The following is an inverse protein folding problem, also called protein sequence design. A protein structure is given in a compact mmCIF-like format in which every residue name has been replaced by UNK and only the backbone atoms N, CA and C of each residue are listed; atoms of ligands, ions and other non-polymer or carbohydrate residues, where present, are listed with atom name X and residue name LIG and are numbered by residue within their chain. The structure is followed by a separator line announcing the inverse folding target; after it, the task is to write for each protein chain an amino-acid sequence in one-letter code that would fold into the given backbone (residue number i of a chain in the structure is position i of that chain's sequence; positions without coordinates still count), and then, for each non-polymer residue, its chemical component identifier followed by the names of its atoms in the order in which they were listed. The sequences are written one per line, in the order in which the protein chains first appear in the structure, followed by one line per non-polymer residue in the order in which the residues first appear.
data_IF_579278908441
#
_entry.id   IF_579278908441
#
_cell.length_a   1.000
_cell.length_b   1.000
_cell.length_c   1.000
_cell.angle_alpha   90.00
_cell.angle_beta   90.00
_cell.angle_gamma   90.00
#
_symmetry.space_group_name_H-M   'P 1'
#
loop_
_entity.id
_entity.type
_entity.pdbx_description
1 polymer ?
#
# COMPACT_ATOMS: atom_id res chain seq x y z
N UNK A 1 22.22 62.05 10.04
CA UNK A 1 22.23 61.60 8.28
C UNK A 1 20.89 60.30 7.90
N UNK A 2 21.14 59.44 8.90
CA UNK A 2 19.48 58.54 8.64
C UNK A 2 18.02 59.44 8.78
N UNK A 3 17.89 60.19 9.48
CA UNK A 3 16.53 61.06 9.48
C UNK A 3 16.06 61.90 8.45
N UNK A 4 17.22 62.84 7.79
CA UNK A 4 17.01 63.51 6.17
C UNK A 4 17.22 62.64 5.16
N UNK A 5 17.60 60.92 5.18
CA UNK A 5 16.82 60.13 3.59
C UNK A 5 15.72 59.95 4.35
N UNK A 6 14.66 60.28 5.37
CA UNK A 6 13.73 59.38 5.58
C UNK A 6 12.62 60.45 4.91
N UNK A 7 12.68 62.24 4.74
CA UNK A 7 11.77 62.98 4.24
C UNK A 7 11.24 62.73 2.65
N UNK A 8 12.55 62.16 1.98
CA UNK A 8 12.69 62.58 0.27
C UNK A 8 12.12 61.48 -0.39
N UNK A 9 11.66 60.10 0.15
CA UNK A 9 11.30 59.42 -0.25
C UNK A 9 9.82 59.33 -0.60
N UNK A 10 8.96 58.82 -1.87
CA UNK A 10 7.76 58.88 -2.20
C UNK A 10 7.15 58.11 -1.51
N UNK A 11 5.98 58.33 -1.53
CA UNK A 11 4.79 56.83 -0.89
C UNK A 11 4.60 55.57 -1.53
N UNK A 12 5.29 55.51 -2.52
CA UNK A 12 5.15 54.39 -3.25
C UNK A 12 6.78 53.41 -2.65
N UNK A 13 7.76 54.24 -3.01
CA UNK A 13 8.70 53.53 -2.10
C UNK A 13 9.26 53.12 -0.65
N UNK A 14 8.33 53.99 0.05
CA UNK A 14 8.21 53.54 1.59
C UNK A 14 7.28 52.07 1.29
N UNK A 15 6.38 51.95 0.79
CA UNK A 15 5.47 50.64 0.95
C UNK A 15 6.17 49.47 0.30
N UNK A 16 6.84 49.82 -0.73
CA UNK A 16 7.94 48.81 -1.21
C UNK A 16 8.91 48.18 -0.53
N UNK A 17 9.61 48.87 0.90
CA UNK A 17 10.23 48.72 1.91
C UNK A 17 9.44 48.04 2.48
N UNK A 18 8.43 48.53 3.36
CA UNK A 18 8.15 48.17 4.22
C UNK A 18 7.35 46.50 3.59
N UNK A 19 6.99 46.41 2.62
CA UNK A 19 6.43 45.31 1.64
C UNK A 19 7.77 44.07 1.80
N UNK A 20 8.83 44.61 1.70
CA UNK A 20 10.21 43.93 1.73
C UNK A 20 10.33 43.37 2.64
N UNK A 21 10.65 44.24 3.35
CA UNK A 21 10.81 43.94 5.32
C UNK A 21 9.54 43.16 6.04
N UNK A 22 8.16 43.09 5.54
CA UNK A 22 7.75 42.01 5.98
C UNK A 22 7.59 40.68 5.45
N UNK A 23 8.02 40.52 4.39
CA UNK A 23 8.39 39.40 3.53
C UNK A 23 9.84 38.70 3.91
N UNK A 24 10.95 39.51 4.02
CA UNK A 24 12.18 39.41 4.77
C UNK A 24 11.65 38.54 6.69
N UNK A 25 10.97 38.93 6.70
CA UNK A 25 10.44 38.99 8.36
C UNK A 25 9.44 37.59 8.07
N UNK A 26 8.57 37.41 7.18
CA UNK A 26 8.15 36.04 7.18
C UNK A 26 8.64 34.72 6.89
N UNK A 27 9.90 35.17 5.67
CA UNK A 27 10.66 33.80 5.47
C UNK A 27 11.60 33.58 6.53
N UNK A 28 12.12 34.72 7.55
CA UNK A 28 12.69 34.46 8.56
C UNK A 28 11.76 33.40 9.40
N UNK A 29 10.71 34.03 9.76
CA UNK A 29 10.14 33.01 10.77
C UNK A 29 9.60 31.78 10.51
N UNK A 30 9.29 31.73 9.45
CA UNK A 30 8.61 30.23 8.37
C UNK A 30 10.26 29.40 8.69
N UNK A 31 11.44 30.02 8.16
CA UNK A 31 12.75 29.78 8.28
C UNK A 31 13.01 29.35 9.23
N UNK A 32 12.98 30.05 10.67
CA UNK A 32 13.32 29.27 11.98
C UNK A 32 12.42 28.56 12.29
N UNK A 33 10.77 28.43 12.68
CA UNK A 33 10.00 27.43 12.56
C UNK A 33 10.36 26.50 11.90
N UNK A 34 10.14 26.41 10.80
CA UNK A 34 10.92 25.42 9.94
C UNK A 34 11.99 24.41 10.95
N UNK A 35 13.48 25.12 10.88
CA UNK A 35 14.64 24.52 11.23
C UNK A 35 14.39 24.30 12.79
N UNK A 36 13.27 24.83 13.54
CA UNK A 36 12.69 24.14 14.58
C UNK A 36 12.13 23.04 14.72
N UNK A 37 11.72 22.94 13.91
CA UNK A 37 10.57 21.14 13.72
C UNK A 37 11.47 20.16 12.74
N UNK A 38 11.96 20.97 12.27
CA UNK A 38 13.32 19.61 11.42
C UNK A 38 15.01 19.68 12.78
N UNK A 39 14.59 20.15 13.34
CA UNK A 39 15.77 19.76 14.04
C UNK A 39 15.97 18.70 14.62
N UNK A 40 17.04 17.85 14.27
CA UNK A 40 16.78 16.77 15.25
C UNK A 40 17.89 16.79 16.25
N UNK A 41 18.86 17.59 16.50
CA UNK A 41 19.63 17.86 17.68
C UNK A 41 18.99 17.57 18.92
N UNK A 42 18.02 18.50 18.99
CA UNK A 42 16.73 18.33 20.49
C UNK A 42 16.53 17.11 20.82
N UNK A 43 16.33 15.96 20.59
CA UNK A 43 16.30 14.93 20.73
C UNK A 43 17.64 13.93 20.65
N UNK A 44 18.44 13.95 20.07
CA UNK A 44 19.69 13.24 19.63
C UNK A 44 20.09 12.71 20.69
N UNK A 45 20.48 11.66 20.77
CA UNK A 45 21.05 10.91 21.93
C UNK A 45 22.75 10.95 21.45
N UNK A 46 23.21 10.62 22.68
CA UNK A 46 24.65 10.63 22.20
C UNK A 46 25.35 9.59 21.25
N UNK A 47 26.53 9.99 20.54
CA UNK A 47 26.64 9.50 19.61
C UNK A 47 27.41 7.80 19.86
N UNK A 48 27.99 7.90 20.96
CA UNK A 48 28.73 6.79 21.40
C UNK A 48 27.27 5.69 21.65
N UNK A 49 26.54 6.27 23.02
CA UNK A 49 25.22 5.58 22.77
C UNK A 49 24.45 4.66 21.41
N UNK A 50 24.34 5.48 20.53
CA UNK A 50 23.89 4.97 19.55
C UNK A 50 24.59 4.51 18.86
N UNK A 51 26.26 4.06 18.53
CA UNK A 51 27.04 3.47 18.10
C UNK A 51 26.96 1.96 18.79
N UNK A 52 26.84 2.27 20.02
CA UNK A 52 26.54 1.09 20.84
C UNK A 52 25.84 0.28 20.91
N UNK A 53 24.51 1.05 20.83
CA UNK A 53 23.36 0.10 20.62
C UNK A 53 23.18 -0.47 19.16
N UNK A 54 23.66 0.10 17.69
CA UNK A 54 23.73 -0.61 17.24
C UNK A 54 24.50 -2.06 17.01
N UNK A 55 25.99 -1.96 17.24
CA UNK A 55 26.66 -2.61 17.58
C UNK A 55 26.15 -3.93 18.38
N UNK A 56 25.98 -3.86 19.58
CA UNK A 56 24.57 -4.61 20.59
C UNK A 56 24.10 -5.41 19.20
N UNK A 57 22.83 -4.62 18.72
CA UNK A 57 21.84 -5.25 17.53
C UNK A 57 22.50 -6.01 16.13
N UNK A 58 23.96 -5.60 16.49
CA UNK A 58 24.85 -6.75 15.02
C UNK A 58 25.09 -8.07 15.72
N UNK A 59 25.28 -8.11 17.09
CA UNK A 59 25.68 -9.46 18.29
C UNK A 59 24.31 -10.42 17.46
N UNK A 60 24.58 -11.57 17.04
CA UNK A 60 23.91 -12.39 16.74
C UNK A 60 24.57 -14.15 17.43
N UNK A 61 23.56 -14.11 18.69
CA UNK A 61 24.10 -15.77 19.36
C UNK A 61 22.89 -15.66 20.13
N UNK A 62 22.87 -16.94 20.46
CA UNK A 62 21.95 -17.28 21.56
C UNK A 62 20.35 -17.38 21.21
N UNK A 63 19.52 -16.03 22.03
CA UNK A 63 18.02 -15.88 21.97
C UNK A 63 17.78 -15.13 20.59
N UNK A 64 18.79 -14.39 20.31
CA UNK A 64 18.35 -14.14 18.69
C UNK A 64 18.36 -15.02 17.57
N UNK A 65 19.37 -15.97 17.31
CA UNK A 65 18.78 -16.97 16.31
C UNK A 65 17.19 -17.73 16.74
N UNK A 66 17.36 -18.15 17.86
CA UNK A 66 16.00 -18.84 18.23
C UNK A 66 14.46 -17.45 17.93
N UNK A 67 14.79 -16.86 18.70
CA UNK A 67 13.93 -15.70 17.88
C UNK A 67 13.47 -15.46 16.35
N UNK A 68 15.07 -15.47 15.08
CA UNK A 68 14.96 -15.97 13.66
C UNK A 68 14.27 -16.83 13.87
N UNK A 69 14.16 -18.16 14.17
CA UNK A 69 13.85 -19.11 13.41
C UNK A 69 12.05 -19.03 13.86
N UNK A 70 11.69 -18.81 15.15
CA UNK A 70 10.47 -18.72 15.20
C UNK A 70 9.96 -17.52 14.58
N UNK A 71 10.50 -16.04 14.28
CA UNK A 71 9.76 -15.34 13.50
C UNK A 71 10.01 -15.49 12.32
N UNK A 72 11.06 -16.59 11.37
CA UNK A 72 10.75 -16.41 9.80
C UNK A 72 9.99 -18.41 9.76
N UNK A 73 9.44 -18.81 11.22
CA UNK A 73 8.50 -19.96 10.45
C UNK A 73 7.10 -19.35 10.46
N UNK A 74 7.21 -18.38 11.55
CA UNK A 74 5.53 -17.77 11.71
C UNK A 74 5.09 -16.86 9.92
N UNK A 75 6.51 -16.25 9.52
CA UNK A 75 6.16 -15.57 8.14
C UNK A 75 5.80 -16.30 7.21
N UNK A 76 6.85 -17.71 7.21
CA UNK A 76 6.34 -18.64 6.25
C UNK A 76 5.22 -19.57 6.08
N UNK A 77 4.74 -19.38 7.41
CA UNK A 77 3.15 -20.11 8.01
C UNK A 77 2.15 -18.90 7.47
N UNK A 78 2.82 -17.23 7.64
CA UNK A 78 1.29 -16.48 7.20
C UNK A 78 1.38 -16.04 5.82
N UNK A 79 2.41 -16.51 4.65
CA UNK A 79 2.60 -16.33 3.66
C UNK A 79 1.91 -17.56 3.13
N UNK A 80 2.06 -19.18 3.52
CA UNK A 80 0.95 -20.03 2.89
C UNK A 80 -0.03 -19.92 3.22
N UNK A 81 -0.52 -19.13 4.03
CA UNK A 81 -2.19 -19.15 4.15
C UNK A 81 -2.74 -17.66 3.92
N UNK A 82 -1.91 -16.79 2.95
CA UNK A 82 -2.18 -15.76 2.49
C UNK A 82 -2.62 -14.27 3.78
N UNK A 83 -2.38 -14.64 5.10
CA UNK A 83 -2.15 -13.49 5.76
C UNK A 83 -1.60 -12.60 6.11
N UNK A 84 -1.36 -11.31 5.44
CA UNK A 84 -0.87 -10.64 5.76
C UNK A 84 -0.58 -9.44 7.26
N UNK A 85 -1.49 -9.81 7.95
CA UNK A 85 -1.71 -10.00 9.65
C UNK A 85 -0.64 -10.80 10.32
N UNK A 86 -0.66 -11.82 9.81
CA UNK A 86 0.74 -12.84 10.68
C UNK A 86 1.71 -12.86 10.06
N UNK A 87 2.18 -12.22 9.06
CA UNK A 87 3.13 -11.80 8.31
C UNK A 87 4.20 -10.38 8.79
N UNK A 88 3.17 -9.37 9.06
CA UNK A 88 3.51 -8.42 9.63
C UNK A 88 3.91 -8.58 11.37
N UNK A 89 3.01 -9.50 11.89
CA UNK A 89 3.85 -9.90 13.13
C UNK A 89 4.68 -10.68 13.15
N UNK A 90 4.99 -11.71 12.38
CA UNK A 90 6.42 -11.96 12.49
C UNK A 90 7.68 -10.93 12.43
N UNK A 91 7.50 -10.26 11.34
CA UNK A 91 8.59 -8.88 11.28
C UNK A 91 8.81 -8.34 11.93
N UNK A 92 7.97 -7.68 13.23
CA UNK A 92 8.48 -7.08 14.50
C UNK A 92 9.04 -7.76 15.30
N UNK A 93 9.32 -8.84 15.41
CA UNK A 93 9.79 -10.22 16.42
C UNK A 93 11.42 -9.90 15.71
N UNK A 94 11.85 -10.13 14.07
CA UNK A 94 12.74 -10.43 13.31
C UNK A 94 13.89 -9.38 13.70
N UNK A 95 14.92 -10.07 14.27
CA UNK A 95 16.65 -9.03 14.55
C UNK A 95 17.48 -8.81 13.17
N UNK A 96 16.56 -9.06 11.86
CA UNK A 96 17.53 -8.90 10.49
C UNK A 96 18.11 -7.15 10.49
N UNK A 97 17.57 -6.42 10.93
CA UNK A 97 17.34 -5.06 11.06
C UNK A 97 19.10 -4.74 11.57
N UNK A 98 19.15 -5.14 12.92
CA UNK A 98 20.40 -4.73 13.54
C UNK A 98 21.86 -4.72 12.74
N UNK A 99 22.14 -5.91 11.47
CA UNK A 99 23.24 -6.36 11.06
C UNK A 99 23.68 -5.20 9.65
N UNK A 100 22.39 -5.03 9.74
CA UNK A 100 21.91 -3.99 8.29
C UNK A 100 22.64 -2.90 8.27
N UNK A 101 21.80 -2.16 9.46
CA UNK A 101 22.35 -0.95 10.12
C UNK A 101 23.34 -1.05 10.55
N UNK A 102 24.15 -1.89 11.04
CA UNK A 102 25.35 -2.03 11.47
C UNK A 102 26.32 -1.65 10.26
N UNK A 103 26.25 -2.47 9.00
CA UNK A 103 26.40 -2.14 7.89
C UNK A 103 26.63 -0.60 7.48
N UNK A 104 25.54 0.14 7.38
CA UNK A 104 25.21 1.56 6.95
C UNK A 104 26.67 1.99 7.72
N UNK A 105 26.43 1.69 9.34
CA UNK A 105 27.13 2.63 10.26
C UNK A 105 28.65 2.65 10.12
N UNK A 106 28.71 1.34 9.91
CA UNK A 106 30.30 1.05 9.87
C UNK A 106 31.25 1.88 8.52
N UNK A 107 30.28 1.68 7.60
CA UNK A 107 30.83 2.94 6.48
C UNK A 107 30.98 3.94 6.80
N UNK A 108 29.87 4.41 7.27
CA UNK A 108 29.38 5.89 7.92
C UNK A 108 31.04 6.49 8.75
N UNK A 109 31.25 5.88 9.46
CA UNK A 109 32.45 5.71 10.50
C UNK A 109 33.31 5.28 10.37
N UNK A 110 33.76 4.67 9.25
CA UNK A 110 34.84 4.00 8.55
C UNK A 110 35.65 3.14 9.73
N UNK A 111 34.72 2.02 10.28
CA UNK A 111 34.64 1.09 11.25
C UNK A 111 35.13 -0.09 10.00
N UNK A 112 36.00 -1.04 9.80
CA UNK A 112 35.92 -2.09 9.37
C UNK A 112 35.76 -3.37 10.38
N UNK A 113 35.96 -3.43 11.02
CA UNK A 113 35.48 -4.82 11.99
C UNK A 113 34.33 -4.75 12.42
N UNK A 114 33.61 -3.50 12.42
CA UNK A 114 32.13 -3.76 12.52
C UNK A 114 31.54 -4.00 11.66
N UNK A 115 32.21 -3.29 10.13
CA UNK A 115 31.59 -3.73 8.47
C UNK A 115 31.52 -5.60 8.58
N UNK A 116 32.54 -6.03 8.94
CA UNK A 116 33.09 -7.75 8.84
C UNK A 116 32.02 -8.49 10.00
N UNK A 117 32.01 -7.59 10.94
CA UNK A 117 30.90 -8.39 11.96
C UNK A 117 29.61 -8.51 11.80
N UNK A 118 29.20 -7.64 11.34
CA UNK A 118 27.89 -6.95 10.48
C UNK A 118 27.61 -7.92 9.25
N UNK A 119 28.40 -8.09 8.11
CA UNK A 119 28.70 -8.83 6.96
C UNK A 119 28.29 -10.43 7.36
N UNK A 120 29.50 -10.51 8.43
CA UNK A 120 29.48 -12.49 8.39
C UNK A 120 27.83 -12.92 9.33
N UNK A 121 27.43 -11.80 10.71
CA UNK A 121 26.34 -12.04 11.14
C UNK A 121 25.30 -12.34 10.48
N UNK A 122 24.96 -10.78 9.30
CA UNK A 122 23.97 -10.62 8.39
C UNK A 122 23.80 -12.04 7.52
N UNK A 123 25.20 -12.82 6.73
CA UNK A 123 25.16 -13.78 6.11
C UNK A 123 24.44 -15.00 6.76
N UNK A 124 25.05 -15.37 8.06
CA UNK A 124 24.57 -16.68 9.04
C UNK A 124 23.10 -16.43 9.08
N UNK A 125 22.53 -15.10 9.52
CA UNK A 125 20.87 -14.89 9.59
C UNK A 125 20.39 -15.61 8.11
N UNK A 126 20.96 -14.82 7.16
CA UNK A 126 20.15 -15.01 6.06
C UNK A 126 19.79 -16.54 5.40
N UNK A 127 21.21 -17.02 6.00
CA UNK A 127 21.14 -18.76 5.79
C UNK A 127 20.15 -19.06 6.65
N UNK A 128 20.38 -18.88 7.55
CA UNK A 128 19.46 -19.64 9.17
C UNK A 128 18.00 -19.60 8.42
N UNK A 129 17.40 -18.09 7.91
CA UNK A 129 16.47 -18.05 7.87
C UNK A 129 15.65 -18.75 6.26
N UNK A 130 16.52 -18.65 5.33
CA UNK A 130 16.22 -19.42 4.01
C UNK A 130 16.51 -21.28 4.26
N UNK A 131 16.93 -21.70 5.40
CA UNK A 131 16.94 -23.12 5.72
C UNK A 131 15.36 -23.40 6.70
N UNK A 132 15.35 -22.50 7.12
CA UNK A 132 14.25 -22.67 8.11
C UNK A 132 12.93 -22.25 7.40
N UNK A 133 12.74 -21.73 6.37
CA UNK A 133 11.79 -21.57 5.47
C UNK A 133 11.61 -22.50 4.75
N UNK A 134 12.83 -22.83 3.91
CA UNK A 134 12.60 -24.31 3.14
C UNK A 134 12.28 -25.58 3.55
N UNK A 135 13.17 -25.87 4.81
CA UNK A 135 12.41 -26.58 5.93
C UNK A 135 10.93 -26.79 6.14
N UNK A 136 10.77 -25.69 6.65
CA UNK A 136 8.49 -25.29 6.47
C UNK A 136 7.90 -25.88 5.48
N UNK A 137 8.13 -25.36 4.29
CA UNK A 137 7.43 -25.17 2.71
C UNK A 137 7.42 -26.90 2.35
N UNK A 138 9.37 -27.69 2.78
CA UNK A 138 9.19 -28.90 2.45
C UNK A 138 7.97 -29.61 3.09
N UNK A 139 8.33 -29.31 4.41
CA UNK A 139 7.03 -30.30 5.24
C UNK A 139 5.54 -29.93 4.92
N UNK A 140 5.32 -29.01 4.74
CA UNK A 140 3.86 -28.01 4.60
C UNK A 140 3.62 -29.03 3.67
N UNK A 141 2.02 -29.25 3.53
CA UNK A 141 1.27 -30.27 2.82
C UNK A 141 0.53 -28.72 1.46
N UNK A 142 0.66 -27.63 1.92
CA UNK A 142 -0.08 -26.94 1.26
C UNK A 142 1.11 -26.33 0.38
N UNK A 143 1.16 -26.57 -0.71
CA UNK A 143 2.13 -26.22 -1.97
C UNK A 143 1.96 -25.11 -2.65
N UNK A 144 0.58 -24.51 -2.62
CA UNK A 144 0.24 -23.57 -3.89
C UNK A 144 1.25 -22.16 -3.41
N UNK A 145 1.61 -21.78 -4.67
CA UNK A 145 1.76 -20.38 -4.67
C UNK A 145 0.90 -19.57 -4.67
N UNK A 146 0.17 -18.75 -3.07
CA UNK A 146 -0.16 -17.58 -2.46
C UNK A 146 0.43 -16.31 -3.40
N UNK A 147 -0.99 -15.20 -3.53
CA UNK A 147 -0.58 -13.70 -4.15
C UNK A 147 0.44 -13.40 -3.14
N UNK A 148 0.03 -13.58 -1.92
CA UNK A 148 1.80 -12.78 -0.73
C UNK A 148 3.31 -13.25 -1.28
N UNK A 149 2.91 -14.36 -1.70
CA UNK A 149 4.00 -15.25 -2.10
C UNK A 149 4.73 -14.90 -3.41
N UNK A 150 4.01 -14.78 -4.40
CA UNK A 150 4.46 -14.15 -5.87
C UNK A 150 4.58 -12.95 -5.89
N UNK A 151 3.57 -11.88 -4.84
CA UNK A 151 4.28 -10.65 -5.22
C UNK A 151 5.28 -10.07 -4.34
N UNK A 152 6.51 -11.38 -4.02
CA UNK A 152 7.36 -11.10 -3.62
C UNK A 152 8.81 -11.47 -4.90
N UNK A 153 8.24 -12.28 -5.26
CA UNK A 153 8.89 -12.78 -6.40
C UNK A 153 9.66 -11.74 -7.72
N UNK A 154 8.65 -10.16 -7.85
CA UNK A 154 8.92 -9.12 -8.95
C UNK A 154 9.16 -7.97 -8.26
N UNK A 155 10.52 -7.49 -7.80
CA UNK A 155 10.69 -6.32 -7.12
C UNK A 155 9.85 -5.21 -8.24
N UNK A 156 9.78 -4.09 -7.85
CA UNK A 156 8.99 -2.95 -7.80
C UNK A 156 9.73 -1.61 -7.71
N UNK A 157 9.72 -0.71 -8.35
CA UNK A 157 10.25 0.63 -7.73
C UNK A 157 9.96 0.62 -6.47
N UNK A 158 8.46 0.79 -6.02
CA UNK A 158 7.90 0.77 -4.88
C UNK A 158 8.65 0.46 -3.18
N UNK A 159 8.89 -0.78 -4.08
CA UNK A 159 9.69 -2.06 -2.93
C UNK A 159 10.76 -0.93 -2.39
N UNK A 160 12.27 -0.41 -3.27
CA UNK A 160 13.10 0.15 -3.14
C UNK A 160 13.14 1.63 -2.54
N UNK A 161 11.79 2.15 -2.85
CA UNK A 161 11.09 3.43 -1.95
C UNK A 161 11.50 3.20 -0.67
N UNK A 162 10.58 2.11 -0.41
CA UNK A 162 10.26 1.44 0.85
C UNK A 162 10.92 1.50 1.66
N UNK A 163 11.82 0.48 1.03
CA UNK A 163 13.55 0.35 2.05
C UNK A 163 13.96 0.96 2.03
N UNK A 164 14.54 2.41 1.51
CA UNK A 164 14.94 3.45 1.69
C UNK A 164 14.50 4.49 2.39
N UNK A 165 13.44 4.81 2.26
CA UNK A 165 13.00 5.25 3.49
C UNK A 165 12.41 4.90 4.96
N UNK A 166 12.14 3.84 4.81
CA UNK A 166 11.86 2.67 6.07
C UNK A 166 13.51 2.93 6.82
N UNK A 167 14.81 2.43 5.89
CA UNK A 167 16.12 2.66 6.62
C UNK A 167 16.08 3.98 7.10
N UNK A 168 15.88 4.88 6.64
CA UNK A 168 15.85 6.48 6.78
C UNK A 168 15.75 6.65 8.20
N UNK A 169 13.73 6.28 8.09
CA UNK A 169 13.03 6.45 9.52
C UNK A 169 13.72 5.25 10.82
N UNK A 170 14.24 4.15 10.23
CA UNK A 170 14.91 3.58 11.56
C UNK A 170 16.17 3.98 12.21
N UNK A 171 17.09 4.43 10.98
CA UNK A 171 18.48 4.93 11.65
C UNK A 171 17.92 6.55 12.34
N UNK A 172 17.19 7.24 11.95
CA UNK A 172 16.40 8.53 12.62
C UNK A 172 16.15 8.45 14.19
N UNK A 173 15.22 6.88 13.81
CA UNK A 173 14.28 6.69 15.34
C UNK A 173 15.55 6.09 16.49
N UNK A 174 16.18 4.93 15.35
CA UNK A 174 17.64 4.46 17.07
C UNK A 174 18.45 6.07 17.30
N UNK A 175 18.45 7.23 16.33
CA UNK A 175 18.92 8.22 16.81
C UNK A 175 18.37 9.09 18.20
N UNK A 176 17.31 9.02 18.30
CA UNK A 176 17.04 9.21 19.45
C UNK A 176 17.31 9.19 21.30
N UNK A 177 16.98 9.52 22.13
CA UNK A 177 17.16 9.57 23.28
C UNK A 177 16.19 8.62 24.03
N UNK A 178 15.09 9.16 23.53
CA UNK A 178 13.84 8.14 23.75
C UNK A 178 13.45 6.81 23.13
N UNK A 179 13.15 5.87 23.56
CA UNK A 179 13.76 4.23 22.54
C UNK A 179 12.18 3.84 22.60
N UNK A 180 11.21 4.21 22.91
CA UNK A 180 10.23 3.73 23.28
C UNK A 180 9.20 3.43 22.02
N UNK A 181 9.72 4.33 21.08
CA UNK A 181 9.35 4.37 19.89
C UNK A 181 10.11 3.71 18.70
N UNK A 182 11.01 2.86 19.14
CA UNK A 182 11.94 2.00 18.50
C UNK A 182 11.59 1.26 17.45
N UNK A 183 10.09 0.57 17.60
CA UNK A 183 9.81 -0.47 17.56
C UNK A 183 9.07 -0.21 16.06
N UNK A 184 8.16 1.09 15.78
CA UNK A 184 7.56 1.81 14.40
C UNK A 184 8.50 1.35 13.39
N UNK A 185 9.69 2.11 13.21
CA UNK A 185 10.69 1.98 12.17
C UNK A 185 11.28 0.71 11.49
N UNK A 186 11.16 0.17 12.86
CA UNK A 186 11.71 -1.75 12.68
C UNK A 186 10.88 -2.38 11.60
N UNK A 187 9.71 -2.27 11.78
CA UNK A 187 8.52 -2.61 11.17
C UNK A 187 8.71 -2.38 9.98
N UNK A 188 9.13 -0.85 9.32
CA UNK A 188 9.48 -0.34 7.89
C UNK A 188 10.09 -1.37 7.12
N UNK A 189 11.66 -1.27 8.45
CA UNK A 189 12.81 -2.09 7.39
C UNK A 189 12.33 -3.33 7.57
N UNK A 190 11.86 -4.58 8.70
CA UNK A 190 11.54 -5.55 7.99
C UNK A 190 10.57 -5.95 7.28
N UNK A 191 9.52 -5.39 7.00
CA UNK A 191 8.54 -5.56 6.07
C UNK A 191 8.96 -5.53 4.02
N UNK A 192 10.14 -5.19 4.42
CA UNK A 192 11.07 -5.09 3.05
C UNK A 192 11.98 -6.10 3.03
N UNK A 193 12.04 -6.67 4.40
CA UNK A 193 12.72 -7.77 4.62
C UNK A 193 12.59 -9.34 4.34
N UNK A 194 11.66 -10.18 5.56
CA UNK A 194 11.64 -10.94 5.87
C UNK A 194 10.93 -11.57 4.75
N UNK A 195 9.55 -11.53 4.19
CA UNK A 195 8.89 -11.98 3.15
C UNK A 195 9.57 -12.43 1.85
N UNK A 196 10.51 -10.98 1.25
CA UNK A 196 11.49 -12.26 0.26
C UNK A 196 12.00 -13.16 0.60
N UNK A 197 12.88 -12.88 1.78
CA UNK A 197 13.73 -14.04 2.18
C UNK A 197 12.83 -15.45 2.40
N UNK A 198 11.73 -15.64 2.59
CA UNK A 198 11.02 -16.47 3.57
C UNK A 198 10.74 -17.38 1.83
N UNK A 199 10.01 -15.96 1.30
CA UNK A 199 9.55 -16.41 -0.34
C UNK A 199 10.59 -17.67 -1.62
N UNK A 200 12.05 -16.57 -0.76
CA UNK A 200 13.57 -17.13 -1.44
C UNK A 200 13.22 -18.89 -1.00
N UNK A 201 12.77 -18.93 0.53
CA UNK A 201 13.02 -20.31 1.22
C UNK A 201 11.99 -21.09 0.42
N UNK A 202 10.43 -20.53 0.25
CA UNK A 202 9.25 -22.01 -0.41
C UNK A 202 10.00 -21.67 -2.47
N UNK A 203 10.90 -20.95 -2.75
CA UNK A 203 11.31 -21.06 -4.22
C UNK A 203 12.47 -22.29 -4.19
N UNK A 204 12.84 -22.66 -3.19
CA UNK A 204 13.98 -23.48 -2.53
C UNK A 204 13.48 -24.94 -3.09
N UNK A 205 12.48 -25.00 -1.77
CA UNK A 205 11.49 -26.10 -1.28
C UNK A 205 10.46 -26.73 -2.12
N UNK A 206 10.07 -26.05 -3.32
CA UNK A 206 9.67 -26.59 -4.10
C UNK A 206 10.16 -26.29 -5.86
N UNK A 207 11.61 -26.44 -5.67
CA UNK A 207 12.36 -26.35 -6.62
C UNK A 207 11.99 -25.52 -7.97
N UNK A 208 11.51 -24.38 -7.54
CA UNK A 208 11.24 -23.06 -8.38
C UNK A 208 12.20 -22.03 -8.01
N UNK A 209 13.58 -22.09 -9.13
CA UNK A 209 14.78 -21.21 -9.16
C UNK A 209 13.79 -19.94 -9.32
N UNK A 210 13.06 -19.43 -10.51
CA UNK A 210 12.65 -18.55 -10.49
C UNK A 210 12.17 -17.64 -9.36
N UNK A 211 11.33 -18.29 -8.63
CA UNK A 211 10.97 -17.87 -7.48
C UNK A 211 12.24 -17.75 -6.66
N UNK A 212 13.45 -18.12 -6.11
CA UNK A 212 13.89 -18.07 -5.45
C UNK A 212 14.91 -16.87 -5.74
N UNK A 213 15.24 -16.79 -7.27
CA UNK A 213 16.21 -15.81 -7.74
C UNK A 213 15.37 -14.24 -7.36
N UNK A 214 13.98 -14.66 -8.12
CA UNK A 214 13.50 -13.09 -7.70
C UNK A 214 13.05 -12.06 -6.41
N UNK A 215 13.00 -13.72 -5.33
CA UNK A 215 12.26 -12.78 -4.05
C UNK A 215 13.81 -12.68 -3.30
N UNK A 216 14.74 -13.17 -3.91
CA UNK A 216 16.26 -13.25 -3.29
C UNK A 216 16.83 -11.97 -3.26
N UNK A 217 16.46 -11.84 -5.10
CA UNK A 217 17.03 -10.39 -5.43
C UNK A 217 16.33 -8.88 -5.03
N UNK A 218 14.83 -9.20 -4.53
CA UNK A 218 14.22 -8.72 -3.84
C UNK A 218 14.71 -7.96 -2.60
N UNK A 219 15.08 -9.14 -1.60
CA UNK A 219 15.81 -9.29 -0.34
C UNK A 219 16.81 -8.00 -0.65
N UNK A 220 18.13 -8.68 -1.46
CA UNK A 220 19.19 -8.10 -1.37
C UNK A 220 19.00 -6.52 -1.82
N UNK A 221 18.32 -5.94 -2.95
CA UNK A 221 18.14 -5.16 -3.66
C UNK A 221 17.32 -3.56 -1.86
N UNK A 222 16.81 -4.58 -1.29
CA UNK A 222 16.52 -3.87 -0.29
C UNK A 222 17.35 -3.95 1.36
N UNK A 223 18.44 -4.44 1.53
CA UNK A 223 19.29 -4.61 2.12
C UNK A 223 20.21 -3.55 2.10
N UNK A 224 20.29 -3.39 0.98
CA UNK A 224 21.05 -2.37 0.41
C UNK A 224 20.64 -0.92 0.42
N UNK A 225 19.51 -0.77 -0.14
CA UNK A 225 18.89 0.37 -0.10
C UNK A 225 18.85 0.99 1.38
N UNK A 226 18.59 0.12 2.64
CA UNK A 226 18.40 0.19 4.01
C UNK A 226 20.00 0.60 4.79
N UNK A 227 21.34 0.00 3.96
CA UNK A 227 22.43 0.44 4.38
C UNK A 227 22.69 1.41 3.96
N UNK A 228 22.13 2.26 2.50
CA UNK A 228 22.63 3.09 1.98
C UNK A 228 21.91 4.18 2.35
N UNK A 229 20.23 4.53 3.37
CA UNK A 229 19.79 5.03 3.60
C UNK A 229 20.77 5.19 5.31
N UNK A 230 20.72 4.38 6.22
CA UNK A 230 22.23 4.86 7.19
C UNK A 230 22.83 5.20 6.83
N UNK A 231 23.76 4.61 6.23
CA UNK A 231 24.58 5.74 5.74
C UNK A 231 25.08 7.22 5.61
N UNK A 232 23.89 7.31 4.86
CA UNK A 232 23.20 8.99 4.58
C UNK A 232 22.96 9.44 5.74
N UNK A 233 22.44 9.25 6.63
CA UNK A 233 21.74 10.19 7.67
C UNK A 233 22.88 10.02 8.85
N UNK A 234 24.20 8.98 8.95
CA UNK A 234 25.23 8.52 9.94
C UNK A 234 26.50 10.28 9.25
N UNK A 235 26.30 10.33 7.78
CA UNK A 235 27.16 11.14 7.77
C UNK A 235 26.20 12.19 7.81
N UNK A 236 24.98 12.61 7.37
CA UNK A 236 24.24 13.89 7.95
C UNK A 236 24.31 14.33 9.14
N UNK A 237 24.29 13.38 10.38
CA UNK A 237 24.82 13.60 11.33
C UNK A 237 25.94 13.70 12.44
N UNK A 238 26.55 13.83 11.20
CA UNK A 238 28.64 14.17 11.23
C UNK A 238 29.06 13.05 12.67
N UNK A 239 28.63 11.79 12.60
CA UNK A 239 29.47 11.24 13.32
C UNK A 239 30.58 10.89 13.33
N UNK A 240 31.59 11.10 14.09
CA UNK A 240 33.27 10.62 14.25
C UNK A 240 33.84 9.58 13.93
N UNK A 241 34.82 9.47 12.92
CA UNK A 241 35.19 8.67 12.39
C UNK A 241 36.23 7.78 13.18
N UNK A 242 36.22 6.57 13.06
CA UNK A 242 37.14 5.66 13.75
C UNK A 242 38.49 6.20 13.48
N UNK A 243 39.45 6.94 14.50
CA UNK A 243 40.92 7.40 14.02
C UNK A 243 41.81 5.87 14.33
N UNK A 244 42.80 6.33 13.39
CA UNK A 244 43.58 5.02 13.09
C UNK A 244 45.14 5.43 13.69
N UNK A 245 45.71 4.86 14.84
CA UNK A 245 47.41 4.75 14.86
C UNK A 245 47.97 5.02 13.84
N UNK A 246 47.69 3.95 12.97
CA UNK A 246 48.90 3.82 11.61
C UNK A 246 47.84 4.30 10.46
N UNK A 247 48.33 5.37 9.91
CA UNK A 247 48.07 5.78 8.32
C UNK A 247 48.17 4.82 7.17
N UNK A 248 48.65 3.85 7.21
CA UNK A 248 49.12 2.57 6.57
C UNK A 248 47.98 2.02 6.07
N UNK A 249 47.39 1.68 7.77
CA UNK A 249 45.98 0.69 8.11
C UNK A 249 44.90 1.43 7.50
N UNK A 250 44.94 2.81 7.93
CA UNK A 250 43.21 3.69 7.65
C UNK A 250 43.25 3.90 6.17
N UNK A 251 44.39 4.03 5.34
CA UNK A 251 44.71 3.84 4.27
C UNK A 251 43.97 2.80 3.58
N UNK A 252 44.15 1.38 4.04
CA UNK A 252 44.03 0.32 3.58
C UNK A 252 42.48 -0.04 4.01
N UNK A 253 42.43 0.18 4.70
CA UNK A 253 40.69 0.13 5.40
C UNK A 253 39.92 0.79 4.47
N UNK A 254 40.25 2.61 4.46
CA UNK A 254 39.46 3.00 3.52
C UNK A 254 39.35 2.44 1.79
N UNK A 255 40.27 2.04 1.49
CA UNK A 255 40.29 1.38 0.31
C UNK A 255 39.47 0.05 0.48
N UNK A 256 39.34 -0.52 0.97
CA UNK A 256 38.66 -2.21 1.33
C UNK A 256 37.02 -1.24 1.37
N UNK A 257 36.57 -0.46 2.14
CA UNK A 257 35.28 -0.02 2.30
C UNK A 257 34.97 0.65 0.90
N UNK A 258 35.99 1.53 0.34
CA UNK A 258 34.92 1.89 -0.73
C UNK A 258 34.82 0.86 -1.96
N UNK A 259 36.00 -0.27 -2.00
CA UNK A 259 35.99 -1.41 -3.19
C UNK A 259 34.52 -1.99 -2.51
N UNK A 260 34.45 -2.34 -1.27
CA UNK A 260 32.45 -3.39 -1.16
C UNK A 260 31.99 -1.93 -1.45
N UNK A 261 31.70 -0.96 -0.76
CA UNK A 261 30.71 -0.20 -1.17
C UNK A 261 30.61 -0.13 -3.25
N UNK A 262 31.45 0.36 -3.78
CA UNK A 262 31.43 0.50 -4.94
C UNK A 262 31.06 -0.92 -5.84
N UNK A 263 31.46 -1.94 -5.51
CA UNK A 263 31.01 -3.43 -6.01
C UNK A 263 29.22 -3.79 -5.58
N UNK A 264 28.91 -2.53 -4.03
CA UNK A 264 27.67 -3.14 -3.85
C UNK A 264 26.81 -2.42 -4.28
N UNK A 265 27.26 -0.97 -4.45
CA UNK A 265 26.27 0.50 -4.84
C UNK A 265 26.02 0.23 -6.18
N UNK A 266 27.36 0.54 -6.96
CA UNK A 266 26.85 0.55 -8.57
C UNK A 266 25.92 -0.97 -9.25
N UNK A 267 26.18 -1.85 -8.86
CA UNK A 267 25.30 -3.21 -9.74
C UNK A 267 23.83 -2.43 -8.77
N UNK A 268 23.39 -2.01 -7.38
CA UNK A 268 22.26 -1.75 -6.72
C UNK A 268 21.66 -0.63 -7.75
N UNK A 269 22.26 0.32 -7.94
CA UNK A 269 21.72 1.62 -8.54
C UNK A 269 21.50 1.12 -9.63
N UNK A 270 22.40 0.41 -10.61
CA UNK A 270 22.29 0.25 -11.82
C UNK A 270 20.79 -0.65 -12.30
N UNK A 271 20.48 -1.45 -11.47
CA UNK A 271 19.40 -2.55 -10.95
C UNK A 271 18.09 -2.12 -10.83
N UNK A 272 18.06 -0.77 -10.00
CA UNK A 272 17.45 0.11 -9.23
C UNK A 272 16.74 1.26 -10.53
N UNK A 273 17.14 1.29 -11.07
CA UNK A 273 17.30 2.42 -12.78
C UNK A 273 16.52 1.73 -13.67
N UNK A 274 16.99 0.23 -13.54
CA UNK A 274 16.25 -0.88 -14.44
C UNK A 274 14.68 -1.00 -14.09
N UNK A 275 14.68 -1.20 -12.59
CA UNK A 275 13.44 -1.61 -12.35
C UNK A 275 12.57 -0.52 -12.54
N UNK A 276 12.84 0.81 -12.60
CA UNK A 276 12.36 2.09 -12.51
C UNK A 276 11.51 2.28 -13.98
N UNK A 277 12.59 2.64 -14.93
CA UNK A 277 12.65 2.23 -16.43
C UNK A 277 11.35 1.60 -16.68
N UNK A 278 11.66 -0.10 -16.34
CA UNK A 278 10.45 -1.14 -16.63
C UNK A 278 9.42 -0.44 -16.06
N UNK A 279 9.12 -0.30 -14.65
CA UNK A 279 7.94 0.52 -13.52
C UNK A 279 7.02 1.15 -14.26
N UNK A 280 7.97 1.79 -15.00
CA UNK A 280 7.20 3.17 -16.09
C UNK A 280 7.12 2.67 -17.16
N UNK A 281 7.20 1.63 -17.70
CA UNK A 281 6.92 0.97 -19.11
C UNK A 281 5.64 0.72 -18.75
N UNK A 282 5.67 -0.32 -17.84
CA UNK A 282 4.67 -1.41 -17.66
C UNK A 282 3.39 -0.26 -16.88
N UNK A 283 3.69 0.83 -16.75
CA UNK A 283 2.27 2.14 -16.57
C UNK A 283 2.08 2.68 -17.66
N UNK A 284 3.04 2.52 -18.37
CA UNK A 284 2.59 3.33 -19.70
C UNK A 284 1.73 2.64 -20.81
N UNK A 285 1.85 0.70 -20.44
CA UNK A 285 1.17 -0.15 -21.32
C UNK A 285 -0.23 0.11 -20.49
N UNK A 286 -0.29 -0.13 -19.27
CA UNK A 286 -1.43 -0.11 -18.73
C UNK A 286 -2.89 1.15 -19.22
N UNK A 287 -2.13 2.39 -19.22
CA UNK A 287 -2.32 3.37 -19.29
C UNK A 287 -3.05 3.24 -21.11
N UNK A 288 -2.20 2.87 -21.61
CA UNK A 288 -2.46 2.69 -23.44
C UNK A 288 -3.31 1.61 -22.99
N UNK A 289 -3.66 0.82 -22.85
CA UNK A 289 -4.55 -0.71 -23.21
C UNK A 289 -6.03 0.14 -22.81
N UNK A 290 -5.69 0.68 -21.41
CA UNK A 290 -7.42 1.20 -20.80
C UNK A 290 -7.55 2.12 -21.57
N UNK A 291 -7.21 3.14 -22.36
CA UNK A 291 -7.52 4.24 -22.95
C UNK A 291 -8.06 3.82 -24.38
N UNK A 292 -6.73 3.08 -25.36
CA UNK A 292 -7.21 2.58 -26.81
C UNK A 292 -7.82 1.42 -26.81
N UNK A 293 -7.61 0.32 -25.84
CA UNK A 293 -8.83 -0.81 -26.40
C UNK A 293 -10.09 -1.09 -25.49
N UNK A 294 -10.87 0.27 -25.53
CA UNK A 294 -12.30 0.48 -25.48
C UNK A 294 -13.10 -0.07 -26.82
N UNK A 295 -13.03 -1.08 -26.92
CA UNK A 295 -14.12 -1.54 -28.07
C UNK A 295 -15.59 -1.75 -27.13
N UNK A 296 -16.77 -1.55 -27.60
CA UNK A 296 -18.14 -1.83 -27.22
C UNK A 296 -18.38 -3.40 -27.15
N UNK A 297 -17.73 -4.87 -28.37
CA UNK A 297 -18.24 -6.17 -28.55
C UNK A 297 -16.68 -6.52 -28.26
N UNK A 298 -15.99 -5.96 -28.13
CA UNK A 298 -14.29 -6.40 -27.25
C UNK A 298 -13.81 -6.18 -26.47
N UNK A 299 -13.60 -7.11 -25.48
CA UNK A 299 -12.82 -6.75 -24.25
C UNK A 299 -11.63 -7.26 -24.18
N UNK A 300 -10.74 -6.74 -22.96
CA UNK A 300 -9.30 -6.97 -23.07
C UNK A 300 -8.87 -7.98 -21.85
N UNK A 301 -8.75 -9.39 -22.14
CA UNK A 301 -8.72 -9.66 -21.02
C UNK A 301 -7.21 -9.88 -20.52
N UNK A 302 -6.66 -9.82 -20.87
CA UNK A 302 -4.66 -9.51 -21.29
C UNK A 302 -4.39 -8.72 -21.65
N UNK A 303 -2.93 -8.69 -20.64
CA UNK A 303 -1.93 -7.28 -21.62
C UNK A 303 -0.71 -7.54 -21.14
N UNK A 304 0.41 -8.47 -21.43
CA UNK A 304 1.87 -7.89 -21.20
C UNK A 304 2.52 -7.08 -21.96
N UNK A 305 3.14 -6.19 -20.99
CA UNK A 305 3.96 -5.21 -21.55
C UNK A 305 5.49 -6.17 -21.24
N UNK A 306 6.42 -6.26 -22.58
CA UNK A 306 8.18 -7.06 -22.09
C UNK A 306 8.27 -6.23 -22.65
N UNK A 307 9.27 -5.59 -21.52
CA UNK A 307 10.31 -4.29 -21.73
C UNK A 307 11.62 -5.13 -22.12
N UNK A 308 12.56 -4.66 -23.16
CA UNK A 308 13.70 -5.13 -23.45
C UNK A 308 14.44 -4.22 -23.98
N UNK A 309 15.69 -3.44 -23.18
CA UNK A 309 15.98 -2.02 -23.35
C UNK A 309 17.32 -2.35 -24.28
N UNK A 310 18.43 -3.69 -24.18
CA UNK A 310 19.55 -4.08 -24.55
C UNK A 310 19.98 -4.78 -25.57
N UNK A 311 18.73 -5.62 -25.79
CA UNK A 311 19.21 -6.31 -27.06
C UNK A 311 17.90 -6.86 -28.17
N UNK A 312 16.45 -6.15 -27.89
CA UNK A 312 15.48 -6.89 -28.33
C UNK A 312 14.45 -5.59 -28.63
N UNK A 313 13.90 -5.99 -30.09
CA UNK A 313 12.23 -4.66 -29.51
C UNK A 313 11.63 -5.32 -28.30
N UNK A 314 10.94 -4.13 -27.37
CA UNK A 314 10.23 -3.92 -26.82
C UNK A 314 8.55 -4.22 -27.25
N UNK A 315 7.99 -4.99 -26.61
CA UNK A 315 6.72 -5.56 -26.95
C UNK A 315 5.29 -5.65 -26.41
N UNK A 316 3.97 -4.95 -26.69
CA UNK A 316 3.10 -5.27 -26.30
C UNK A 316 1.99 -6.61 -26.34
N UNK A 317 1.82 -7.06 -25.88
CA UNK A 317 0.99 -8.10 -26.18
C UNK A 317 -0.43 -8.23 -25.43
N UNK A 318 -1.57 -8.15 -26.36
CA UNK A 318 -2.78 -7.74 -25.73
C UNK A 318 -3.82 -8.96 -26.42
N UNK A 319 -4.64 -10.07 -25.33
CA UNK A 319 -5.31 -11.08 -25.69
C UNK A 319 -6.65 -10.55 -25.69
N UNK A 320 -7.39 -10.45 -26.80
CA UNK A 320 -8.72 -9.81 -27.07
C UNK A 320 -10.03 -11.38 -27.44
N UNK A 321 -11.16 -11.36 -26.67
CA UNK A 321 -12.59 -11.59 -26.70
C UNK A 321 -13.08 -10.92 -27.09
N UNK A 322 -14.53 -11.48 -27.97
CA UNK A 322 -15.43 -11.07 -28.58
C UNK A 322 -15.26 -10.30 -30.11
N UNK A 323 -16.11 -10.05 -30.63
CA UNK A 323 -16.12 -9.31 -32.30
C UNK A 323 -14.25 -9.19 -32.82
N UNK A 324 -14.21 -9.75 -33.73
CA UNK A 324 -12.65 -9.91 -34.03
C UNK A 324 -12.38 -7.99 -34.46
N UNK A 325 -11.58 -7.75 -34.07
CA UNK A 325 -11.44 -5.99 -34.45
C UNK A 325 -10.59 -5.68 -36.01
N UNK A 326 -10.61 -5.06 -36.76
CA UNK A 326 -10.50 -5.18 -38.17
C UNK A 326 -9.10 -4.81 -38.07
N UNK A 327 -8.14 -5.02 -39.18
CA UNK A 327 -6.58 -4.24 -39.08
C UNK A 327 -6.54 -2.84 -39.50
N UNK A 328 -7.38 -2.23 -39.87
CA UNK A 328 -7.54 -0.48 -39.70
C UNK A 328 -7.23 -0.38 -38.09
N UNK A 329 -8.05 -0.49 -37.29
CA UNK A 329 -8.51 -0.10 -36.14
C UNK A 329 -6.96 -0.31 -34.85
N UNK A 330 -6.31 -2.17 -35.26
CA UNK A 330 -5.05 -2.37 -35.30
C UNK A 330 -4.00 -1.16 -35.20
N UNK A 331 -4.15 -0.85 -36.76
CA UNK A 331 -3.01 -0.33 -37.49
C UNK A 331 -3.29 1.83 -36.91
N UNK A 332 -4.63 1.87 -36.22
CA UNK A 332 -4.87 3.02 -35.64
C UNK A 332 -4.56 3.23 -33.92
N UNK A 333 -4.24 1.99 -33.13
CA UNK A 333 -4.30 1.70 -31.89
C UNK A 333 -2.99 2.24 -31.87
N UNK A 334 -1.80 1.38 -33.00
CA UNK A 334 -0.22 1.16 -33.28
C UNK A 334 0.16 2.98 -33.16
N UNK A 335 -1.01 3.51 -33.88
CA UNK A 335 -0.29 5.04 -34.27
C UNK A 335 -0.32 5.84 -33.21
N UNK A 336 -0.99 5.70 -32.52
CA UNK A 336 -0.88 6.25 -30.56
C UNK A 336 -0.50 5.77 -29.97
N UNK A 337 0.33 4.89 -30.05
CA UNK A 337 1.56 4.34 -29.00
C UNK A 337 2.39 5.34 -28.88
N UNK A 338 3.06 6.14 -29.25
CA UNK A 338 3.84 7.42 -29.39
C UNK A 338 3.64 8.10 -28.27
N UNK A 339 2.28 8.61 -28.19
CA UNK A 339 1.18 9.29 -26.94
C UNK A 339 1.42 8.93 -25.76
N UNK A 340 1.62 7.76 -25.82
CA UNK A 340 1.68 7.49 -23.91
C UNK A 340 3.41 6.76 -23.83
N UNK A 341 4.39 7.43 -24.45
CA UNK A 341 6.00 7.14 -24.48
C UNK A 341 6.48 5.67 -24.60
N UNK A 342 5.58 4.92 -25.75
CA UNK A 342 5.76 3.38 -26.26
C UNK A 342 5.94 3.55 -27.74
N UNK A 343 7.22 4.42 -27.38
CA UNK A 343 8.06 4.70 -29.27
C UNK A 343 8.92 3.22 -29.26
N UNK A 344 9.00 3.25 -30.42
CA UNK A 344 9.67 1.64 -30.81
C UNK A 344 9.73 0.20 -29.56
N UNK A 345 8.28 0.31 -29.47
CA UNK A 345 7.48 -0.88 -28.97
C UNK A 345 6.44 -1.37 -30.09
N UNK A 346 6.64 -2.53 -30.38
CA UNK A 346 5.91 -3.40 -31.06
C UNK A 346 4.66 -3.89 -30.72
N UNK A 347 3.47 -3.50 -30.72
CA UNK A 347 2.06 -4.25 -30.79
C UNK A 347 1.87 -5.61 -31.05
N UNK A 348 1.41 -6.26 -30.74
CA UNK A 348 1.01 -8.08 -31.04
C UNK A 348 -0.30 -7.87 -30.28
N UNK A 349 -1.75 -7.96 -30.94
CA UNK A 349 -2.87 -7.94 -30.87
C UNK A 349 -3.16 -9.65 -31.16
N UNK A 350 -3.55 -10.31 -30.16
CA UNK A 350 -4.06 -11.80 -30.21
C UNK A 350 -5.31 -11.96 -30.15
N UNK A 351 -6.33 -12.00 -31.02
CA UNK A 351 -8.02 -12.36 -31.14
C UNK A 351 -8.63 -13.51 -30.91
N UNK A 352 -9.56 -14.36 -30.33
CA UNK A 352 -10.17 -15.14 -30.43
C UNK A 352 -10.32 -16.03 -31.75
N UNK A 353 -9.97 -15.81 -32.76
CA UNK A 353 -9.94 -17.00 -33.20
C UNK A 353 -8.49 -17.24 -34.13
N UNK A 354 -7.44 -17.18 -34.03
CA UNK A 354 -6.40 -17.62 -33.40
C UNK A 354 -5.75 -18.53 -32.87
N UNK A 355 -6.07 -19.72 -32.85
CA UNK A 355 -6.06 -20.55 -31.93
C UNK A 355 -5.23 -21.65 -31.45
N UNK A 356 -4.04 -20.99 -31.66
CA UNK A 356 -2.51 -22.13 -31.38
C UNK A 356 -2.17 -21.64 -29.70
N UNK A 357 -1.86 -20.73 -29.33
CA UNK A 357 -1.20 -20.67 -27.98
C UNK A 357 -1.62 -19.68 -26.69
N UNK A 358 -3.15 -20.10 -26.49
CA UNK A 358 -3.83 -19.68 -25.41
C UNK A 358 -3.87 -20.31 -24.27
N UNK A 359 -2.63 -19.95 -23.60
CA UNK A 359 -2.14 -20.26 -22.13
C UNK A 359 -3.64 -20.70 -21.34
N UNK A 360 -4.38 -22.07 -21.35
CA UNK A 360 -5.92 -22.20 -20.63
C UNK A 360 -5.85 -21.39 -19.65
N UNK A 361 -4.90 -21.67 -18.34
CA UNK A 361 -4.61 -20.85 -17.47
C UNK A 361 -4.98 -19.69 -17.55
N UNK A 362 -4.47 -18.60 -18.55
CA UNK A 362 -4.84 -17.50 -18.04
C UNK A 362 -6.14 -16.74 -18.82
N UNK A 363 -6.99 -17.78 -19.47
CA UNK A 363 -8.43 -17.80 -19.51
C UNK A 363 -9.02 -18.27 -18.73
N UNK A 364 -8.72 -18.96 -17.78
CA UNK A 364 -9.34 -19.39 -16.56
C UNK A 364 -9.63 -18.26 -15.51
N UNK A 365 -7.93 -17.40 -15.32
CA UNK A 365 -8.05 -16.56 -14.18
C UNK A 365 -8.93 -15.44 -15.14
N UNK A 366 -8.81 -15.23 -16.20
CA UNK A 366 -9.70 -14.19 -16.46
C UNK A 366 -11.25 -13.92 -16.67
N UNK A 367 -11.46 -15.52 -16.61
CA UNK A 367 -13.51 -16.23 -16.57
C UNK A 367 -13.11 -15.78 -14.46
N UNK A 368 -12.80 -16.33 -14.07
CA UNK A 368 -12.56 -16.11 -12.62
C UNK A 368 -12.82 -14.64 -12.14
N UNK A 369 -11.84 -13.39 -12.77
CA UNK A 369 -11.82 -12.34 -12.39
C UNK A 369 -13.03 -11.96 -12.43
N UNK A 370 -13.67 -12.17 -14.09
CA UNK A 370 -15.33 -12.00 -14.35
C UNK A 370 -16.14 -12.09 -13.94
N UNK A 371 -16.22 -13.20 -13.36
CA UNK A 371 -16.91 -13.94 -12.77
C UNK A 371 -17.41 -13.15 -11.26
N UNK A 372 -16.06 -13.43 -10.69
CA UNK A 372 -16.10 -12.38 -9.41
C UNK A 372 -16.96 -11.02 -9.27
N UNK A 373 -16.67 -10.23 -10.74
CA UNK A 373 -16.88 -9.13 -10.43
C UNK A 373 -18.66 -8.98 -10.76
N UNK A 374 -18.77 -9.86 -11.37
CA UNK A 374 -20.12 -10.17 -11.86
C UNK A 374 -21.01 -10.31 -10.25
N UNK A 375 -20.38 -11.02 -9.92
CA UNK A 375 -20.63 -12.07 -8.62
C UNK A 375 -20.95 -10.91 -7.33
N UNK A 376 -19.69 -9.86 -7.08
CA UNK A 376 -19.63 -8.75 -6.53
C UNK A 376 -20.94 -7.85 -6.93
N UNK A 377 -21.12 -7.70 -8.12
CA UNK A 377 -22.15 -6.89 -8.35
C UNK A 377 -23.80 -7.05 -8.20
N UNK A 378 -23.80 -8.90 -8.29
CA UNK A 378 -25.11 -9.28 -8.15
C UNK A 378 -25.38 -9.51 -6.56
N UNK A 379 -24.43 -9.76 -5.62
CA UNK A 379 -24.46 -9.19 -3.90
C UNK A 379 -25.00 -8.41 -3.65
N UNK A 380 -24.49 -6.72 -4.57
CA UNK A 380 -24.74 -5.45 -4.31
C UNK A 380 -26.33 -5.19 -4.30
N UNK A 381 -26.66 -5.46 -5.97
CA UNK A 381 -27.96 -5.57 -6.54
C UNK A 381 -29.02 -6.16 -5.42
N UNK A 382 -28.80 -7.68 -5.05
CA UNK A 382 -29.27 -8.42 -3.86
C UNK A 382 -29.48 -7.58 -2.46
N UNK A 383 -28.52 -7.13 -2.12
CA UNK A 383 -28.54 -5.82 -0.94
C UNK A 383 -29.49 -4.87 -1.21
N UNK A 384 -29.38 -4.32 -2.25
CA UNK A 384 -29.95 -3.52 -2.61
C UNK A 384 -31.82 -3.59 -2.47
N UNK A 385 -32.19 -4.71 -3.17
CA UNK A 385 -33.32 -5.77 -3.36
C UNK A 385 -33.98 -6.15 -1.89
N UNK A 386 -33.33 -6.80 -0.86
CA UNK A 386 -33.11 -7.32 0.41
C UNK A 386 -33.73 -5.67 1.00
N UNK A 387 -33.05 -4.57 0.87
CA UNK A 387 -33.70 -3.63 1.50
C UNK A 387 -35.03 -3.18 1.51
N UNK A 388 -35.27 -2.97 -0.07
CA UNK A 388 -36.69 -2.54 -0.73
C UNK A 388 -37.96 -3.95 0.04
N UNK A 389 -37.24 -5.01 0.20
CA UNK A 389 -38.23 -6.09 0.18
C UNK A 389 -38.61 -6.40 1.79
N UNK A 390 -37.65 -5.91 2.47
CA UNK A 390 -37.47 -5.58 3.83
C UNK A 390 -38.74 -4.52 4.16
N UNK A 391 -39.02 -3.66 3.71
CA UNK A 391 -40.12 -2.57 3.78
C UNK A 391 -41.68 -2.96 3.50
N UNK A 392 -41.34 -4.01 2.34
CA UNK A 392 -42.83 -4.44 1.86
C UNK A 392 -43.45 -5.71 2.96
N UNK A 393 -42.24 -6.49 3.17
CA UNK A 393 -42.94 -7.50 4.13
C UNK A 393 -43.46 -7.25 5.17
N UNK A 394 -42.79 -5.55 6.21
CA UNK A 394 -43.19 -5.59 6.95
C UNK A 394 -44.94 -4.65 6.98
N UNK A 395 -45.35 -4.26 5.57
CA UNK A 395 -46.68 -4.17 5.77
C UNK A 395 -47.93 -4.80 5.50
N UNK A 396 -47.03 -5.92 4.79
CA UNK A 396 -48.10 -7.24 5.16
C UNK A 396 -48.30 -7.70 6.40
N UNK A 397 -47.21 -7.80 6.99
CA UNK A 397 -47.66 -8.29 8.66
C UNK A 397 -48.27 -7.11 9.90
N UNK A 398 -48.10 -6.09 9.47
CA UNK A 398 -48.90 -4.70 9.97
C UNK A 398 -50.45 -4.94 9.51
N UNK A 399 -50.45 -5.63 8.29
CA UNK A 399 -51.98 -5.29 7.87
C UNK A 399 -52.77 -6.52 8.26
N UNK A 400 -52.20 -7.61 8.53
CA UNK A 400 -52.76 -8.77 8.97
C UNK A 400 -53.25 -8.37 10.72
N UNK A 401 -51.92 -7.75 11.15
CA UNK A 401 -52.54 -7.49 12.87
C UNK A 401 -53.84 -6.80 12.90
N UNK A 402 -53.47 -5.81 12.37
CA UNK A 402 -54.44 -4.39 12.19
C UNK A 402 -55.48 -4.89 11.69
N UNK A 403 -56.03 -6.27 11.01
CA UNK A 403 -57.50 -6.71 10.91
C UNK A 403 -57.94 -6.85 11.85
N UNK A 404 -57.06 -7.65 12.72
CA UNK A 404 -57.31 -8.20 14.55
C UNK A 404 -57.94 -7.45 15.30
N UNK A 405 -57.24 -6.07 15.42
CA UNK A 405 -57.84 -4.59 16.11
C UNK A 405 -58.74 -4.07 15.56
N UNK A 406 -58.81 -3.86 14.29
CA UNK A 406 -59.87 -3.87 13.55
C UNK A 406 -60.98 -4.47 12.33
N UNK A 407 -61.61 -4.80 13.14
CA UNK A 407 -63.02 -5.49 12.54
C UNK A 407 -62.89 -5.42 11.19
N UNK A 408 -63.76 -4.04 11.25
CA UNK A 408 -63.92 -3.35 9.90
C UNK A 408 -63.30 -2.67 9.01
N UNK A 409 -61.90 -3.26 9.04
CA UNK A 409 -61.10 -2.89 8.15
C UNK A 409 -60.93 -3.48 6.94
N UNK A 410 -61.09 -2.30 5.99
CA UNK A 410 -61.56 -3.18 4.31
C UNK A 410 -59.68 -3.29 4.03
N UNK A 411 -59.22 -1.87 3.47
CA UNK A 411 -57.47 -2.32 3.18
C UNK A 411 -57.16 -0.82 4.13
N UNK A 412 -55.63 -1.21 4.25
CA UNK A 412 -54.64 -0.22 4.72
C UNK A 412 -53.45 -0.04 3.76
N UNK A 413 -52.99 1.34 3.75
CA UNK A 413 -52.17 1.59 3.09
C UNK A 413 -51.09 2.06 3.94
N UNK A 414 -49.60 1.98 3.79
CA UNK A 414 -48.86 2.54 4.76
C UNK A 414 -47.51 2.77 3.59
N UNK A 415 -46.75 3.86 4.14
CA UNK A 415 -45.58 4.06 3.03
C UNK A 415 -45.21 5.32 3.91
N UNK A 416 -43.96 5.34 3.84
CA UNK A 416 -42.74 6.37 4.10
C UNK A 416 -42.91 7.82 3.49
N UNK A 417 -42.93 8.86 4.05
CA UNK A 417 -43.22 9.95 2.96
C UNK A 417 -42.16 11.37 3.47
N UNK A 418 -41.89 12.08 2.97
CA UNK A 418 -40.92 12.73 3.28
C UNK A 418 -42.06 14.60 3.35
N UNK A 419 -41.73 14.99 4.28
CA UNK A 419 -42.73 16.11 4.74
C UNK A 419 -41.49 17.36 4.54
N UNK A 420 -41.48 18.21 3.76
CA UNK A 420 -40.88 19.56 3.37
C UNK A 420 -41.68 20.45 4.27
N UNK A 421 -41.08 21.33 5.22
CA UNK A 421 -41.47 22.22 5.73
C UNK A 421 -40.71 23.71 5.09
N UNK A 422 -41.59 24.43 3.97
CA UNK A 422 -40.63 25.94 4.04
C UNK A 422 -40.49 26.52 4.73
N UNK A 423 -40.46 26.30 6.04
CA UNK A 423 -39.73 27.54 6.98
C UNK A 423 -38.51 26.78 7.95
N UNK A 424 -38.11 25.08 7.73
CA UNK A 424 -37.48 24.49 8.65
C UNK A 424 -36.46 23.48 7.43
N UNK A 425 -35.61 23.37 7.59
CA UNK A 425 -34.30 22.13 7.26
C UNK A 425 -34.00 21.90 8.65
N UNK A 426 -33.63 20.50 8.35
CA UNK A 426 -33.86 19.50 7.46
C UNK A 426 -35.20 18.84 7.16
N UNK A 427 -36.00 18.36 6.34
CA UNK A 427 -36.86 17.16 5.99
C UNK A 427 -37.03 16.15 7.00
N UNK A 428 -38.45 16.10 7.50
CA UNK A 428 -38.69 15.27 8.46
C UNK A 428 -39.20 13.79 7.71
N UNK A 429 -39.02 13.02 8.36
CA UNK A 429 -39.74 11.29 7.52
C UNK A 429 -40.68 10.93 8.21
N UNK A 430 -42.12 10.59 7.87
CA UNK A 430 -42.98 10.22 8.64
C UNK A 430 -43.40 8.95 7.75
N UNK A 431 -44.07 8.22 9.00
CA UNK A 431 -44.99 7.24 8.07
C UNK A 431 -46.40 7.57 8.14
N UNK A 432 -46.95 7.62 6.72
CA UNK A 432 -48.18 7.81 6.46
C UNK A 432 -48.91 6.39 6.59
N UNK A 433 -50.09 5.87 7.49
CA UNK A 433 -51.06 5.13 7.22
C UNK A 433 -52.50 5.54 6.98
N UNK A 434 -53.06 5.17 5.62
CA UNK A 434 -54.51 5.61 5.47
C UNK A 434 -55.07 3.79 4.95
N UNK A 435 -56.10 4.42 6.47
CA UNK A 435 -57.52 3.13 6.67
C UNK A 435 -58.27 3.51 5.89
N UNK A 436 -58.93 2.41 4.83
CA UNK A 436 -60.45 2.34 4.25
C UNK A 436 -61.04 1.65 5.17
N UNK A 437 -62.12 1.95 5.96
CA UNK A 437 -63.08 1.30 6.88
C UNK A 437 -64.50 0.72 5.83
N UNK A 438 -65.24 -0.37 6.25
CA UNK A 438 -66.64 -0.18 5.41
C UNK A 438 -67.32 0.41 5.45
N UNK A 439 -68.17 0.38 4.44
CA UNK A 439 -69.71 1.27 4.01
C UNK A 439 -70.25 1.66 5.69
N UNK A 440 -69.67 3.18 6.20
CA UNK A 440 -70.97 3.52 6.84
C UNK A 440 -70.32 3.45 8.41
N UNK A 441 -69.17 2.85 8.93
CA UNK A 441 -68.40 2.55 9.73
C UNK A 441 -67.22 3.82 9.92
N UNK A 442 -66.92 4.07 11.34
CA UNK A 442 -65.98 5.61 11.90
C UNK A 442 -65.80 4.68 12.95
N UNK A 443 -64.63 5.00 12.52
CA UNK A 443 -63.28 4.60 14.15
C UNK A 443 -64.11 5.83 15.14
N UNK A 444 -64.17 5.28 16.59
CA UNK A 444 -64.12 5.86 18.26
C UNK A 444 -62.92 6.47 18.01
N UNK A 445 -62.76 7.72 18.69
CA UNK A 445 -61.89 8.49 18.86
C UNK A 445 -60.75 8.00 19.77
N UNK A 446 -61.05 7.22 20.70
CA UNK A 446 -60.02 6.21 21.76
C UNK A 446 -59.96 5.07 20.92
N UNK A 447 -60.65 4.35 19.70
CA UNK A 447 -59.60 3.45 18.96
C UNK A 447 -58.73 4.19 18.23
N UNK A 448 -59.24 5.10 17.69
CA UNK A 448 -58.05 5.96 16.82
C UNK A 448 -56.17 6.03 17.61
N UNK A 449 -56.71 6.30 18.74
CA UNK A 449 -55.39 6.96 19.86
C UNK A 449 -54.87 5.67 19.83
N UNK A 450 -55.26 4.56 20.13
CA UNK A 450 -54.91 3.10 20.52
C UNK A 450 -53.90 2.54 19.33
N UNK A 451 -54.97 2.97 18.07
CA UNK A 451 -54.27 2.27 16.56
C UNK A 451 -53.05 2.92 16.44
N UNK A 452 -52.96 4.09 16.94
CA UNK A 452 -51.91 5.12 16.28
C UNK A 452 -50.56 4.79 17.31
N UNK A 453 -50.82 4.84 18.82
CA UNK A 453 -50.13 4.09 19.56
C UNK A 453 -49.24 2.99 19.23
N UNK A 454 -50.27 1.61 18.95
CA UNK A 454 -49.29 0.65 18.82
C UNK A 454 -48.79 1.00 17.09
N UNK A 455 -49.29 1.62 15.92
CA UNK A 455 -48.65 1.59 14.77
C UNK A 455 -47.16 2.72 15.21
N UNK A 456 -46.93 3.31 16.16
CA UNK A 456 -45.77 4.03 16.22
C UNK A 456 -44.76 3.11 17.45
N UNK A 457 -45.43 1.89 17.73
CA UNK A 457 -44.49 1.27 18.05
C UNK A 457 -43.74 0.17 17.38
N UNK A 458 -45.03 -0.57 16.46
CA UNK A 458 -44.94 -1.65 15.38
C UNK A 458 -44.05 -1.10 14.70
N UNK A 459 -43.74 0.33 14.12
CA UNK A 459 -43.21 0.75 12.73
C UNK A 459 -41.65 1.77 13.25
N UNK A 460 -41.48 1.49 14.79
CA UNK A 460 -40.81 2.42 15.11
C UNK A 460 -40.24 3.62 14.78
N UNK A 461 -41.56 4.60 14.94
CA UNK A 461 -41.07 5.56 14.00
C UNK A 461 -42.38 6.99 15.27
N UNK A 462 -41.73 8.02 15.53
CA UNK A 462 -42.22 8.85 16.30
C UNK A 462 -43.17 9.88 15.31
N UNK A 463 -42.60 9.91 14.36
CA UNK A 463 -43.88 10.75 13.31
C UNK A 463 -44.45 9.56 12.85
N UNK A 464 -45.76 9.72 12.87
CA UNK A 464 -46.75 8.93 12.16
C UNK A 464 -48.20 9.47 11.93
N UNK A 465 -48.94 9.68 10.94
CA UNK A 465 -49.83 10.45 10.67
C UNK A 465 -51.33 9.21 10.13
N UNK A 466 -52.02 8.85 10.53
CA UNK A 466 -53.33 8.21 10.59
C UNK A 466 -54.17 8.80 9.91
N UNK A 467 -54.73 8.28 8.75
CA UNK A 467 -55.91 8.67 8.20
C UNK A 467 -56.62 7.51 7.82
N UNK A 468 -58.43 8.46 8.10
CA UNK A 468 -59.25 7.58 7.77
C UNK A 468 -60.23 7.90 6.99
N UNK A 469 -60.80 6.83 5.78
CA UNK A 469 -61.34 7.05 4.70
C UNK A 469 -62.30 5.95 5.04
#
# INVERSE_FOLDING_TARGET
ILLHLRSRMGSGERIGIVFRRKQHHLSEALRSFLRSRFDLSADKASEEEVVDNIRKGVEFKGTNLWVLIFATFVASLGLNVNSTAVIIGAMLISPLMGPIMGMGLSVGINDFELLKRSLRNFGFMVLASIFTSTLYFFISPLSGAQSELLARTTPTTYDVLIAFFGGLAGIVAQSRKDRTSTVIPGVAIATALMPPLCTAGFGLATLQFKYFIGAFYLFFINTVFIAIATFIVVRFLHYSKKEFVDKNREMRVRRSILLIVLVTIIPSVVIGYRIVKRSLFENDVKRYVNTVFQFPKTKVIEHTGIYRPDNGESYVEIYLIGEPISDEMIENARLQMPQYNLRDVRLVVRQSGETDNLNFSTLQTGYQELLSEKNIRIRELETKLSAFATDTLAVRDITVEMRTLVPDLHDVTLSKAVRYNTDKTPADTLVLCVMHLNKGKKLAAGERERIEQWLRVRTKTDSLKLYTE
#
